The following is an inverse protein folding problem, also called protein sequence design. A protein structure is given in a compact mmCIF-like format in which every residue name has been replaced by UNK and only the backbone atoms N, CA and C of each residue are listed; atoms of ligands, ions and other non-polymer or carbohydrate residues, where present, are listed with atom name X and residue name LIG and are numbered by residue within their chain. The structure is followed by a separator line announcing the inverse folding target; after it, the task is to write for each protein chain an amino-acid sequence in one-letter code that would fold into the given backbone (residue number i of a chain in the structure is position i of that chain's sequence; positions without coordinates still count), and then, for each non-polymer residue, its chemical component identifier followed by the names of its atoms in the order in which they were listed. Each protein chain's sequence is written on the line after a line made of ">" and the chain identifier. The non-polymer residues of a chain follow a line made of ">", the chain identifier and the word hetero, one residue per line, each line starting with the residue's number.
data_IF_612118431426
#
_entry.id   IF_612118431426
#
_cell.length_a   1.000
_cell.length_b   1.000
_cell.length_c   1.000
_cell.angle_alpha   90.00
_cell.angle_beta   90.00
_cell.angle_gamma   90.00
#
_symmetry.space_group_name_H-M   'P 1'
#
loop_
_entity.id
_entity.type
_entity.pdbx_description
1 polymer ?
#
# COMPACT_ATOMS: atom_id res chain seq x y z
N UNK A 1 -12.79 4.25 22.12
CA UNK A 1 -12.81 3.46 21.19
C UNK A 1 -11.26 2.78 21.42
N UNK A 2 -10.81 1.53 21.40
CA UNK A 2 -9.48 0.98 21.39
C UNK A 2 -9.27 1.13 19.66
N UNK A 3 -7.83 1.57 20.05
CA UNK A 3 -7.12 1.91 18.80
C UNK A 3 -7.22 1.36 17.76
N UNK A 4 -7.72 0.99 16.41
CA UNK A 4 -7.79 -0.03 15.85
C UNK A 4 -6.05 0.08 14.91
N UNK A 5 -5.26 -1.35 15.34
CA UNK A 5 -3.93 -1.10 14.54
C UNK A 5 -3.96 -0.62 13.08
N UNK A 6 -2.89 -0.24 12.37
CA UNK A 6 -2.74 -0.32 10.98
C UNK A 6 -2.54 -1.61 10.33
N UNK A 7 -2.70 -1.78 9.19
CA UNK A 7 -2.21 -2.77 8.58
C UNK A 7 -0.48 -2.61 8.09
N UNK A 8 0.23 -3.76 7.59
CA UNK A 8 1.84 -3.46 7.67
C UNK A 8 2.29 -4.04 5.98
N UNK A 9 2.63 -3.44 5.50
CA UNK A 9 3.01 -3.60 4.26
C UNK A 9 4.57 -4.79 4.79
N UNK A 10 4.59 -6.21 3.90
CA UNK A 10 5.23 -6.99 4.34
C UNK A 10 6.47 -7.49 3.08
N UNK A 11 7.72 -7.91 3.28
CA UNK A 11 8.34 -8.48 1.83
C UNK A 11 9.15 -9.35 2.30
N UNK A 12 9.17 -10.52 1.11
CA UNK A 12 9.56 -11.45 1.48
C UNK A 12 11.49 -11.57 0.84
N UNK A 13 11.90 -10.96 0.99
CA UNK A 13 13.70 -10.44 0.64
C UNK A 13 14.46 -11.67 1.20
N UNK A 14 15.03 -12.15 -0.22
CA UNK A 14 16.03 -13.32 -0.61
C UNK A 14 16.72 -13.71 0.97
N UNK A 15 16.70 -14.78 1.69
CA UNK A 15 17.84 -15.23 2.66
C UNK A 15 17.06 -15.09 3.73
N UNK A 16 16.04 -14.25 4.05
CA UNK A 16 15.28 -13.82 5.13
C UNK A 16 14.07 -14.64 5.12
N UNK A 17 13.23 -14.69 4.32
CA UNK A 17 12.17 -15.25 3.95
C UNK A 17 11.54 -16.24 5.25
N UNK A 18 12.07 -17.00 5.48
CA UNK A 18 11.83 -17.72 7.11
C UNK A 18 11.26 -16.90 8.12
N UNK A 19 12.65 -15.93 8.26
CA UNK A 19 12.32 -14.81 9.55
C UNK A 19 10.90 -13.69 9.37
N UNK A 20 10.53 -13.22 7.64
CA UNK A 20 9.34 -12.61 7.48
C UNK A 20 8.36 -13.39 7.86
N UNK A 21 8.48 -15.06 7.76
CA UNK A 21 6.91 -15.86 7.72
C UNK A 21 6.80 -15.79 9.80
N UNK A 22 7.75 -15.30 10.45
CA UNK A 22 7.57 -15.15 12.21
C UNK A 22 7.24 -13.60 11.98
N UNK A 23 7.77 -12.77 11.08
CA UNK A 23 7.38 -11.79 11.24
C UNK A 23 5.59 -11.49 11.23
N UNK A 24 4.98 -12.38 10.52
CA UNK A 24 3.63 -11.96 9.57
C UNK A 24 3.03 -12.87 11.20
N UNK A 25 3.85 -13.87 12.03
CA UNK A 25 2.65 -14.59 13.21
C UNK A 25 2.82 -12.97 14.46
N UNK A 26 3.70 -12.61 14.61
CA UNK A 26 4.50 -11.67 15.61
C UNK A 26 3.38 -10.00 15.08
N UNK A 27 3.24 -9.96 13.99
CA UNK A 27 2.00 -9.20 13.35
C UNK A 27 0.39 -9.40 13.69
N UNK A 28 0.12 -10.63 13.88
CA UNK A 28 -1.16 -11.11 13.48
C UNK A 28 -1.41 -11.51 15.27
N UNK A 29 -0.13 -11.80 16.06
CA UNK A 29 -0.75 -12.06 17.36
C UNK A 29 -0.58 -10.43 18.46
N UNK A 30 -0.01 -9.42 17.84
CA UNK A 30 -0.57 -8.32 18.03
C UNK A 30 -1.66 -7.29 17.34
N UNK A 31 -2.06 -7.91 17.07
CA UNK A 31 -3.53 -7.45 16.00
C UNK A 31 -3.87 -6.40 15.33
N UNK A 32 -2.03 -6.33 14.47
CA UNK A 32 -2.67 -5.40 13.51
C UNK A 32 -3.87 -5.88 12.34
N UNK A 33 -4.18 -4.84 11.68
CA UNK A 33 -5.69 -4.92 10.93
C UNK A 33 -5.53 -5.84 9.43
N UNK A 34 -3.90 -5.72 9.22
CA UNK A 34 -3.68 -7.06 7.96
C UNK A 34 -2.58 -6.92 7.61
N UNK A 35 -2.09 -7.72 6.77
CA UNK A 35 -0.55 -8.01 6.23
C UNK A 35 -0.78 -7.49 4.64
N UNK A 36 -0.47 -6.73 4.33
CA UNK A 36 -0.33 -6.40 2.54
C UNK A 36 0.83 -6.51 1.98
N UNK A 37 0.73 -7.67 1.12
CA UNK A 37 2.48 -7.52 0.22
C UNK A 37 2.44 -7.18 -0.96
N UNK A 38 3.49 -6.07 -1.23
CA UNK A 38 3.46 -5.01 -2.19
C UNK A 38 3.97 -5.92 -3.73
N UNK A 39 4.32 -5.03 -4.57
CA UNK A 39 4.52 -5.65 -6.27
C UNK A 39 6.26 -5.95 -6.44
N UNK A 40 6.28 -6.78 -5.44
CA UNK A 40 8.06 -7.25 -5.23
C UNK A 40 8.06 -8.60 -5.32
N UNK A 41 9.03 -9.08 -6.00
CA UNK A 41 9.01 -10.26 -6.58
C UNK A 41 8.49 -12.03 -6.09
N UNK A 42 7.11 -12.70 -6.24
CA UNK A 42 6.58 -13.49 -6.06
C UNK A 42 5.64 -13.06 -4.54
N UNK A 43 5.07 -11.79 -4.81
CA UNK A 43 4.02 -11.17 -3.44
C UNK A 43 2.71 -12.48 -3.54
N UNK A 44 2.37 -13.17 -4.39
CA UNK A 44 1.18 -14.20 -4.38
C UNK A 44 2.04 -15.34 -3.50
N UNK A 45 3.20 -15.99 -3.92
CA UNK A 45 3.79 -16.70 -2.76
C UNK A 45 3.95 -16.83 -1.72
N UNK A 46 4.28 -15.07 -1.40
CA UNK A 46 4.32 -14.53 -0.25
C UNK A 46 2.57 -15.07 0.63
N UNK A 47 2.14 -14.63 -0.01
CA UNK A 47 0.54 -14.32 0.51
C UNK A 47 0.22 -16.23 0.64
N UNK A 48 0.37 -17.06 0.04
CA UNK A 48 0.97 -18.39 -0.06
C UNK A 48 1.13 -18.76 1.48
N UNK A 49 2.35 -18.37 1.93
CA UNK A 49 3.22 -18.98 2.88
C UNK A 49 2.27 -18.40 4.15
N UNK A 50 1.86 -17.18 4.11
CA UNK A 50 1.05 -16.50 4.91
C UNK A 50 -0.60 -16.88 5.11
N UNK A 51 -0.85 -17.65 3.89
CA UNK A 51 -2.05 -18.44 4.91
C UNK A 51 -1.66 -19.56 5.39
N UNK A 52 -1.15 -20.18 5.47
CA UNK A 52 -0.47 -21.72 6.23
C UNK A 52 0.39 -20.98 7.80
N UNK A 53 0.76 -19.94 8.02
CA UNK A 53 1.67 -19.44 9.02
C UNK A 53 0.45 -18.66 9.47
N UNK A 54 -0.67 -17.98 9.53
CA UNK A 54 -1.50 -17.10 10.19
C UNK A 54 -3.04 -17.91 10.27
N UNK A 55 -3.74 -17.47 11.21
CA UNK A 55 -4.74 -17.86 11.47
C UNK A 55 -5.96 -17.31 11.39
N UNK A 56 -6.04 -16.24 11.41
CA UNK A 56 -7.41 -15.13 11.57
C UNK A 56 -6.87 -13.33 10.73
N UNK A 57 -5.71 -13.13 10.65
CA UNK A 57 -5.36 -11.88 9.87
C UNK A 57 -5.63 -11.47 8.26
N UNK A 58 -5.97 -11.10 7.81
CA UNK A 58 -6.39 -10.73 6.96
C UNK A 58 -5.11 -10.36 6.09
N UNK A 59 -4.98 -10.98 4.69
CA UNK A 59 -3.66 -10.64 3.88
C UNK A 59 -3.81 -10.32 2.74
N UNK A 60 -3.17 -9.74 2.11
CA UNK A 60 -3.20 -9.81 0.40
C UNK A 60 -2.16 -9.07 -0.46
N UNK A 61 -2.64 -8.86 -1.40
CA UNK A 61 -1.34 -7.83 -1.88
C UNK A 61 -1.65 -6.80 -2.06
N UNK A 62 -0.24 -6.17 -2.36
CA UNK A 62 -0.65 -4.36 -2.81
C UNK A 62 0.55 -3.62 -3.57
N UNK A 63 0.52 -4.23 -4.83
CA UNK A 63 0.02 -4.93 -5.37
C UNK A 63 -0.05 -6.24 -6.29
N UNK A 64 -0.44 -7.48 -6.70
CA UNK A 64 0.19 -7.92 -7.76
C UNK A 64 -0.21 -7.03 -9.52
N UNK A 65 0.56 -7.31 -10.34
CA UNK A 65 0.80 -6.71 -11.39
C UNK A 65 0.08 -7.60 -12.15
N UNK A 66 -0.60 -6.97 -13.18
CA UNK A 66 -2.03 -7.97 -14.06
C UNK A 66 -1.45 -8.60 -15.30
N UNK A 67 0.16 -7.68 -15.61
CA UNK A 67 0.93 -8.16 -16.72
C UNK A 67 1.72 -9.21 -16.48
N UNK A 68 1.94 -9.35 -15.05
CA UNK A 68 3.28 -10.67 -14.14
C UNK A 68 2.92 -12.20 -14.81
N UNK A 69 1.00 -12.35 -14.81
CA UNK A 69 1.04 -13.57 -15.01
C UNK A 69 -0.45 -13.23 -15.97
N UNK A 70 -0.90 -15.02 -16.63
CA UNK A 70 -2.11 -14.94 -17.17
C UNK A 70 -3.41 -14.52 -16.29
N UNK A 71 -4.58 -14.37 -16.58
CA UNK A 71 -5.43 -14.48 -16.53
C UNK A 71 -5.96 -15.53 -15.41
N UNK A 72 -5.90 -16.79 -16.40
CA UNK A 72 -6.42 -17.85 -15.29
C UNK A 72 -5.14 -18.64 -14.11
N UNK A 73 -4.19 -18.04 -14.61
CA UNK A 73 -3.32 -18.13 -13.33
C UNK A 73 -3.76 -17.87 -12.03
N UNK A 74 -3.93 -16.31 -12.62
CA UNK A 74 -4.30 -15.67 -11.04
C UNK A 74 -5.60 -15.93 -10.91
N UNK A 75 -6.44 -16.40 -11.34
CA UNK A 75 -8.02 -17.02 -11.12
C UNK A 75 -7.56 -18.25 -10.21
N UNK A 76 -7.28 -19.26 -10.80
CA UNK A 76 -6.41 -20.31 -9.91
C UNK A 76 -5.89 -20.17 -8.56
N UNK A 77 -4.86 -19.13 -8.49
CA UNK A 77 -4.26 -19.31 -7.12
C UNK A 77 -4.72 -18.32 -6.38
N UNK A 78 -5.54 -17.23 -7.04
CA UNK A 78 -6.33 -16.40 -5.75
C UNK A 78 -7.46 -17.43 -5.37
N UNK A 79 -8.39 -17.87 -6.03
CA UNK A 79 -9.56 -18.46 -5.42
C UNK A 79 -8.98 -19.89 -4.21
N UNK A 80 -7.52 -20.47 -4.95
CA UNK A 80 -7.03 -21.64 -3.84
C UNK A 80 -6.42 -21.02 -2.74
N UNK A 81 -5.75 -19.34 -2.93
CA UNK A 81 -5.67 -19.08 -1.47
C UNK A 81 -6.85 -18.52 -0.70
N UNK A 82 -7.46 -17.87 -1.50
CA UNK A 82 -9.07 -17.78 -0.48
C UNK A 82 -10.04 -18.95 -0.07
N UNK A 83 -9.84 -19.90 -0.41
CA UNK A 83 -10.04 -21.24 -0.17
C UNK A 83 -9.48 -21.48 1.04
N UNK A 84 -8.09 -22.02 1.13
CA UNK A 84 -7.06 -22.83 2.37
C UNK A 84 -6.90 -21.79 3.17
N UNK A 85 -6.93 -20.18 2.96
CA UNK A 85 -6.92 -19.41 4.11
C UNK A 85 -8.45 -19.05 4.74
N UNK A 86 -9.46 -20.30 4.78
CA UNK A 86 -10.48 -19.87 5.12
C UNK A 86 -11.05 -18.25 4.78
N UNK A 87 -11.11 -17.67 3.97
CA UNK A 87 -11.87 -16.75 3.20
C UNK A 87 -10.99 -15.13 3.69
N UNK A 88 -9.51 -15.35 4.29
CA UNK A 88 -8.90 -14.18 4.46
C UNK A 88 -8.13 -13.55 3.60
N UNK A 89 -7.78 -14.34 2.55
CA UNK A 89 -7.22 -13.22 1.52
C UNK A 89 -7.75 -12.33 0.75
N UNK A 90 -7.21 -11.09 0.27
CA UNK A 90 -7.55 -10.20 -0.46
C UNK A 90 -6.40 -10.13 -1.53
N UNK A 91 -7.10 -9.75 -3.15
CA UNK A 91 -6.73 -10.07 -4.32
C UNK A 91 -6.52 -8.12 -4.62
N UNK A 92 -5.83 -7.75 -4.16
CA UNK A 92 -4.73 -6.42 -4.59
C UNK A 92 -4.59 -6.40 -6.23
N UNK A 93 -4.64 -5.61 -7.46
CA UNK A 93 -4.10 -5.82 -8.58
C UNK A 93 -4.14 -4.31 -9.02
N UNK A 94 -3.07 -4.16 -10.43
CA UNK A 94 -2.92 -3.09 -10.58
C UNK A 94 -2.32 -3.24 -12.25
N UNK A 95 -1.97 -2.22 -12.52
CA UNK A 95 -1.25 -2.34 -14.12
C UNK A 95 0.23 -1.82 -13.57
N UNK A 96 1.04 -1.58 -12.29
CA UNK A 96 2.42 -1.07 -11.78
C UNK A 96 2.38 0.29 -13.14
N UNK A 97 3.80 0.92 -13.09
CA UNK A 97 4.33 1.84 -13.98
C UNK A 97 5.70 1.60 -15.44
N UNK A 98 5.63 2.16 -16.08
CA UNK A 98 6.58 2.15 -17.28
C UNK A 98 7.78 1.33 -16.65
N UNK A 99 8.72 1.66 -16.06
CA UNK A 99 10.15 1.27 -15.48
C UNK A 99 9.52 -0.57 -15.27
N UNK A 100 8.46 -0.55 -14.67
CA UNK A 100 8.10 -2.26 -14.33
C UNK A 100 7.60 -3.11 -15.46
N UNK A 101 7.08 -2.16 -16.02
CA UNK A 101 6.50 -2.74 -17.93
C UNK A 101 7.69 -3.64 -18.89
N UNK A 102 9.15 -2.72 -18.36
CA UNK A 102 10.46 -3.14 -19.41
C UNK A 102 10.95 -4.37 -18.77
N UNK A 103 10.59 -4.29 -17.16
CA UNK A 103 11.53 -5.20 -16.59
C UNK A 103 10.95 -6.51 -16.95
N UNK A 104 9.44 -6.16 -16.91
CA UNK A 104 8.72 -7.31 -16.98
C UNK A 104 8.32 -7.69 -18.12
N UNK A 105 8.85 -7.42 -19.52
CA UNK A 105 9.47 -7.22 -21.17
C UNK A 105 7.75 -7.27 -21.94
N UNK A 106 6.81 -6.74 -21.01
CA UNK A 106 5.51 -6.24 -21.44
C UNK A 106 5.21 -4.87 -21.98
N UNK A 107 3.47 -4.92 -23.40
CA UNK A 107 3.44 -3.60 -23.69
C UNK A 107 2.14 -3.24 -23.31
N UNK A 108 2.31 -2.41 -21.75
CA UNK A 108 0.77 -2.50 -21.60
C UNK A 108 -0.34 -1.98 -22.66
N UNK A 109 -1.56 -1.80 -22.78
CA UNK A 109 -2.66 -0.56 -23.11
C UNK A 109 -2.69 0.16 -22.06
N UNK A 110 -4.12 0.70 -22.17
CA UNK A 110 -4.70 2.04 -21.42
C UNK A 110 -5.32 1.18 -20.60
N UNK A 111 -4.56 2.02 -19.09
CA UNK A 111 -4.82 1.36 -17.62
C UNK A 111 -6.13 1.08 -17.31
N UNK A 112 -7.20 1.65 -17.65
CA UNK A 112 -8.43 1.90 -17.21
C UNK A 112 -9.08 0.53 -17.70
N UNK A 113 -8.88 0.24 -19.28
CA UNK A 113 -9.64 -0.42 -20.41
C UNK A 113 -8.75 -1.96 -20.16
N UNK A 114 -7.67 -2.14 -19.67
CA UNK A 114 -6.51 -3.42 -19.21
C UNK A 114 -7.24 -3.77 -17.81
N UNK A 115 -7.15 -2.47 -16.92
CA UNK A 115 -7.63 -3.43 -15.23
C UNK A 115 -9.09 -4.07 -15.85
N UNK A 116 -10.16 -3.25 -16.58
CA UNK A 116 -11.68 -3.69 -16.66
C UNK A 116 -11.42 -4.57 -17.68
N UNK A 117 -10.66 -4.80 -18.20
CA UNK A 117 -10.79 -6.43 -19.26
C UNK A 117 -10.42 -7.64 -17.89
N UNK A 118 -9.31 -6.82 -17.26
CA UNK A 118 -8.75 -8.02 -16.51
C UNK A 118 -9.84 -8.40 -15.51
N UNK A 119 -9.90 -7.72 -14.66
CA UNK A 119 -11.29 -8.00 -13.73
C UNK A 119 -12.70 -9.03 -14.38
N UNK A 120 -13.00 -8.36 -15.71
CA UNK A 120 -14.45 -8.93 -16.00
C UNK A 120 -13.69 -10.50 -16.18
N UNK A 121 -12.55 -10.99 -16.83
CA UNK A 121 -12.02 -12.08 -17.26
C UNK A 121 -11.51 -13.06 -16.37
N UNK A 122 -11.09 -12.61 -14.96
CA UNK A 122 -11.03 -12.99 -14.04
C UNK A 122 -12.54 -14.03 -12.78
N UNK A 123 -13.09 -12.86 -13.37
CA UNK A 123 -14.61 -13.02 -12.84
C UNK A 123 -15.45 -14.01 -13.47
N UNK A 124 -15.02 -14.10 -14.50
CA UNK A 124 -15.96 -15.67 -15.86
C UNK A 124 -14.88 -16.62 -15.53
N UNK A 125 -14.22 -16.55 -14.83
CA UNK A 125 -13.25 -18.11 -14.61
C UNK A 125 -13.58 -19.16 -13.33
N UNK A 126 -15.24 -19.44 -13.81
CA UNK A 126 -15.80 -20.25 -12.97
C UNK A 126 -15.01 -21.79 -12.43
N UNK A 127 -14.18 -21.97 -13.02
CA UNK A 127 -13.93 -23.25 -12.83
C UNK A 127 -12.65 -23.20 -11.74
N UNK A 128 -12.57 -22.44 -11.39
CA UNK A 128 -11.28 -22.00 -10.23
C UNK A 128 -11.89 -22.30 -9.23
N UNK A 129 -13.78 -22.10 -8.63
CA UNK A 129 -13.93 -22.00 -7.48
C UNK A 129 -14.05 -20.08 -6.84
N UNK A 130 -14.36 -20.35 -5.81
CA UNK A 130 -14.80 -18.88 -4.90
C UNK A 130 -13.65 -17.63 -4.90
N UNK A 131 -13.34 -16.78 -5.69
CA UNK A 131 -12.56 -15.98 -5.86
C UNK A 131 -12.76 -14.76 -4.62
N UNK A 132 -11.63 -14.20 -3.70
CA UNK A 132 -11.40 -13.37 -2.73
C UNK A 132 -12.09 -12.43 -3.49
N UNK A 133 -12.07 -11.10 -2.67
CA UNK A 133 -12.14 -9.59 -2.61
C UNK A 133 -11.50 -8.92 -3.87
N UNK A 134 -11.58 -8.30 -4.77
CA UNK A 134 -10.59 -7.82 -5.78
C UNK A 134 -10.25 -6.20 -5.35
N UNK A 135 -9.09 -5.93 -4.93
CA UNK A 135 -8.92 -4.62 -4.64
C UNK A 135 -8.21 -3.70 -6.11
N UNK A 136 -8.53 -2.73 -6.42
CA UNK A 136 -7.50 -1.81 -7.35
C UNK A 136 -7.17 -0.73 -6.75
N UNK A 137 -5.58 -0.76 -7.12
CA UNK A 137 -4.20 -0.10 -7.01
C UNK A 137 -4.82 1.11 -7.70
N UNK A 138 -5.17 2.66 -7.09
CA UNK A 138 -5.76 3.79 -7.52
C UNK A 138 -4.87 4.72 -6.45
N UNK A 139 -4.68 6.02 -7.94
CA UNK A 139 -4.07 7.17 -7.88
C UNK A 139 -5.20 8.66 -8.02
N UNK A 140 -5.24 8.28 -9.28
CA UNK A 140 -6.09 9.71 -9.89
C UNK A 140 -7.55 9.12 -9.91
N UNK A 141 -8.45 10.37 -9.95
CA UNK A 141 -10.09 10.73 -10.18
C UNK A 141 -10.48 9.11 -11.58
N UNK A 142 -9.82 8.88 -12.59
CA UNK A 142 -10.31 7.48 -13.10
C UNK A 142 -10.19 6.48 -12.81
N UNK A 143 -9.39 6.22 -12.34
CA UNK A 143 -9.34 4.19 -11.77
C UNK A 143 -9.91 4.65 -10.14
N UNK A 144 -10.19 5.75 -9.21
CA UNK A 144 -10.89 5.62 -8.20
C UNK A 144 -12.14 5.46 -8.48
N UNK A 145 -12.73 5.95 -9.51
CA UNK A 145 -14.43 5.46 -9.99
C UNK A 145 -14.48 4.57 -10.41
N UNK A 146 -13.16 3.98 -11.21
CA UNK A 146 -13.89 2.37 -11.88
C UNK A 146 -13.41 1.69 -10.76
N UNK A 147 -12.90 2.15 -9.34
CA UNK A 147 -13.00 0.42 -8.45
C UNK A 147 -13.84 0.80 -7.88
N UNK A 148 -14.78 1.51 -7.67
CA UNK A 148 -16.14 1.90 -7.54
C UNK A 148 -17.25 0.96 -8.02
N UNK A 149 -16.68 0.71 -9.58
CA UNK A 149 -17.63 0.11 -10.20
C UNK A 149 -17.79 -1.25 -10.47
N UNK A 150 -16.14 -2.20 -10.05
CA UNK A 150 -15.91 -3.28 -11.02
C UNK A 150 -14.85 -4.14 -9.63
N UNK A 151 -14.89 -3.42 -8.23
CA UNK A 151 -14.21 -4.00 -7.38
C UNK A 151 -15.28 -3.38 -6.11
N UNK A 152 -13.97 -4.67 -5.28
CA UNK A 152 -14.71 -4.45 -3.44
C UNK A 152 -14.11 -3.36 -2.63
N UNK A 153 -12.89 -2.50 -3.56
CA UNK A 153 -12.14 -1.94 -2.45
C UNK A 153 -10.77 -1.59 -3.43
N UNK A 154 -10.15 -0.36 -2.60
CA UNK A 154 -9.01 0.33 -3.15
C UNK A 154 -7.62 0.64 -2.64
N UNK A 155 -7.15 0.73 -2.92
CA UNK A 155 -5.55 0.83 -2.32
C UNK A 155 -4.96 2.07 -3.05
N UNK A 156 -4.58 2.99 -2.37
CA UNK A 156 -3.34 3.91 -2.71
C UNK A 156 -2.38 3.48 -2.42
N UNK A 157 -1.37 4.13 -2.90
CA UNK A 157 0.54 4.00 -2.25
C UNK A 157 0.75 5.61 -2.76
N UNK A 158 0.79 6.00 -1.67
CA UNK A 158 1.88 7.31 -1.15
C UNK A 158 0.74 8.53 -1.51
N UNK A 159 -0.49 8.48 -1.19
CA UNK A 159 -1.26 9.00 -1.78
C UNK A 159 -1.37 10.47 -0.45
N UNK A 160 -1.97 11.93 -0.89
CA UNK A 160 -1.80 12.84 0.17
C UNK A 160 -2.58 13.41 0.66
N UNK A 161 -2.47 13.05 2.50
CA UNK A 161 -3.58 13.08 3.66
C UNK A 161 -4.62 14.15 3.23
N UNK A 162 -3.42 15.31 3.11
CA UNK A 162 -4.47 16.58 2.48
C UNK A 162 -5.78 16.31 1.53
N UNK A 163 -5.35 15.85 0.88
CA UNK A 163 -6.03 15.83 -1.11
C UNK A 163 -7.10 14.33 -1.05
N UNK A 164 -7.48 13.82 0.70
CA UNK A 164 -7.86 12.10 0.29
C UNK A 164 -9.34 12.62 0.24
N UNK A 165 -9.66 14.04 1.55
CA UNK A 165 -10.80 13.77 0.83
C UNK A 165 -11.71 14.61 -0.56
N UNK A 166 -10.99 15.17 -1.35
CA UNK A 166 -11.06 15.40 -3.02
C UNK A 166 -10.61 14.10 -4.00
N UNK A 167 -9.93 13.05 -3.47
CA UNK A 167 -9.70 11.83 -3.85
C UNK A 167 -11.12 11.15 -3.56
N UNK A 168 -11.09 10.96 -2.79
CA UNK A 168 -12.08 9.90 -2.46
C UNK A 168 -13.76 10.47 -2.99
N UNK A 169 -13.96 11.88 -3.47
CA UNK A 169 -15.17 12.15 -4.12
C UNK A 169 -15.38 11.67 -5.20
N UNK A 170 -14.54 11.23 -5.90
CA UNK A 170 -14.63 10.23 -6.99
C UNK A 170 -15.27 8.83 -6.79
N UNK A 171 -15.13 8.24 -5.41
CA UNK A 171 -15.02 7.14 -5.43
C UNK A 171 -17.29 7.58 -5.55
N UNK A 172 -17.99 6.62 -5.97
CA UNK A 172 -19.37 6.37 -5.86
C UNK A 172 -19.80 6.74 -4.19
N UNK A 173 -21.29 7.56 -4.02
CA UNK A 173 -20.99 7.89 -2.53
C UNK A 173 -21.78 6.39 -1.92
N UNK A 174 -22.35 5.66 -2.52
CA UNK A 174 -22.54 4.53 -1.67
C UNK A 174 -21.27 3.81 -1.45
N UNK A 175 -21.04 3.14 -2.30
CA UNK A 175 -19.49 3.21 -1.65
C UNK A 175 -18.73 3.47 -0.99
N UNK A 176 -18.26 4.84 -1.23
CA UNK A 176 -17.93 6.01 0.13
C UNK A 176 -18.98 5.44 1.56
N UNK A 177 -19.65 5.09 1.66
CA UNK A 177 -20.41 4.90 2.76
C UNK A 177 -20.96 3.47 3.09
N UNK A 178 -20.11 2.40 2.33
CA UNK A 178 -20.14 0.96 2.57
C UNK A 178 -19.18 0.81 3.47
N UNK A 179 -19.17 0.17 4.73
CA UNK A 179 -18.31 0.13 5.35
C UNK A 179 -17.30 -1.23 4.96
N UNK A 180 -17.66 -1.77 3.77
CA UNK A 180 -17.49 -3.14 3.39
C UNK A 180 -16.10 -2.84 2.47
N UNK A 181 -16.66 -2.33 1.49
CA UNK A 181 -16.02 -1.16 0.71
C UNK A 181 -14.53 -1.14 1.19
N UNK A 182 -13.23 -1.81 0.76
CA UNK A 182 -11.79 -1.30 1.15
C UNK A 182 -11.22 -0.48 0.68
N UNK A 183 -10.98 0.62 1.71
CA UNK A 183 -9.58 1.80 1.56
C UNK A 183 -8.84 1.67 2.43
N UNK A 184 -7.40 1.42 1.58
CA UNK A 184 -6.19 1.70 2.40
C UNK A 184 -5.66 2.45 1.50
N UNK A 185 -4.40 2.92 2.01
CA UNK A 185 -3.21 3.66 1.55
C UNK A 185 -1.88 2.81 2.24
N UNK A 186 -0.86 2.61 1.35
CA UNK A 186 0.75 2.39 1.11
C UNK A 186 1.54 3.64 1.82
N UNK A 187 1.72 3.76 3.30
CA UNK A 187 2.38 4.92 3.63
C UNK A 187 3.81 4.63 4.30
N UNK A 188 4.45 4.77 3.56
CA UNK A 188 6.13 5.01 4.03
C UNK A 188 5.93 5.36 5.37
N UNK A 189 6.75 4.76 6.20
CA UNK A 189 6.67 4.63 8.04
C UNK A 189 8.28 4.64 8.48
N UNK A 190 8.54 5.76 9.07
CA UNK A 190 10.02 5.30 9.60
C UNK A 190 10.00 5.82 11.19
N UNK A 191 9.95 4.82 12.14
CA UNK A 191 10.13 5.30 13.52
C UNK A 191 11.38 5.48 13.84
N UNK A 192 11.68 5.97 14.38
CA UNK A 192 12.64 7.14 15.08
C UNK A 192 12.87 7.97 15.91
N UNK A 193 13.70 8.41 17.05
CA UNK A 193 13.28 9.45 17.95
C UNK A 193 14.84 10.34 17.31
N UNK A 194 15.34 10.00 16.14
CA UNK A 194 15.87 10.99 14.94
C UNK A 194 14.91 11.42 13.81
N UNK A 195 14.42 12.33 14.14
CA UNK A 195 13.43 12.09 12.98
C UNK A 195 14.09 13.30 11.75
N UNK A 196 15.41 13.43 11.59
CA UNK A 196 16.05 13.78 10.39
C UNK A 196 16.51 12.87 9.90
N UNK A 197 17.35 12.40 10.31
CA UNK A 197 17.21 10.58 9.82
C UNK A 197 16.12 9.75 9.18
N UNK A 198 15.17 9.77 10.20
CA UNK A 198 13.77 9.14 9.65
C UNK A 198 13.08 10.04 8.27
N UNK A 199 13.32 11.24 8.33
CA UNK A 199 12.71 12.11 7.24
C UNK A 199 13.80 11.78 5.67
N UNK A 200 15.16 11.83 5.86
CA UNK A 200 15.79 11.31 5.06
C UNK A 200 15.37 9.85 4.03
N UNK A 201 15.14 9.13 5.17
CA UNK A 201 14.42 7.63 4.59
C UNK A 201 13.78 8.15 3.99
N UNK A 202 12.88 8.17 4.61
CA UNK A 202 11.29 8.57 3.30
C UNK A 202 11.86 9.02 1.96
N UNK A 203 12.39 10.43 2.28
CA UNK A 203 12.96 11.24 1.34
C UNK A 203 13.47 9.98 -0.26
N UNK A 204 14.13 9.46 0.45
CA UNK A 204 15.42 8.34 -0.68
C UNK A 204 13.86 7.42 -1.46
N UNK A 205 13.15 6.79 -0.31
CA UNK A 205 11.87 6.05 -0.76
C UNK A 205 11.31 6.38 -1.80
N UNK A 206 10.89 7.82 -1.32
CA UNK A 206 9.60 8.54 -2.24
C UNK A 206 10.47 9.03 -3.44
N UNK A 207 11.66 9.24 -3.86
CA UNK A 207 12.53 10.36 -4.77
C UNK A 207 12.24 9.23 -6.23
N UNK A 208 12.33 7.64 -6.04
CA UNK A 208 11.57 7.01 -7.35
C UNK A 208 10.24 7.28 -7.67
N UNK A 209 9.29 7.63 -6.85
CA UNK A 209 7.78 7.74 -6.77
C UNK A 209 7.91 9.18 -7.87
N UNK A 210 8.22 10.29 -7.34
CA UNK A 210 9.13 11.47 -7.51
C UNK A 210 9.58 11.20 -8.98
N UNK A 211 10.28 10.50 -9.37
CA UNK A 211 10.42 10.12 -10.62
C UNK A 211 9.46 9.95 -12.14
N UNK A 212 8.26 9.10 -11.75
CA UNK A 212 7.10 8.74 -12.21
C UNK A 212 6.19 9.85 -12.38
N UNK A 213 5.85 10.11 -13.39
CA UNK A 213 4.87 11.52 -14.30
C UNK A 213 3.74 11.12 -13.60
N UNK A 214 3.00 10.06 -13.55
CA UNK A 214 1.40 9.79 -12.93
C UNK A 214 1.43 10.10 -11.16
N UNK A 215 2.94 10.22 -10.51
CA UNK A 215 2.90 10.72 -9.02
C UNK A 215 2.92 11.90 -9.10
N UNK A 216 3.85 12.38 -9.61
CA UNK A 216 4.28 13.90 -10.02
C UNK A 216 2.91 14.85 -10.62
N UNK A 217 1.83 14.44 -11.58
CA UNK A 217 0.77 14.58 -11.39
C UNK A 217 -0.77 14.50 -10.84
N UNK A 218 -0.40 13.74 -9.38
CA UNK A 218 -1.17 13.62 -8.53
C UNK A 218 -0.87 14.31 -7.27
N UNK A 219 0.56 14.78 -7.47
CA UNK A 219 0.63 15.61 -6.33
C UNK A 219 0.68 17.13 -6.73
N UNK A 220 0.69 17.57 -7.44
CA UNK A 220 0.26 18.31 -8.34
C UNK A 220 -1.13 18.73 -8.15
N UNK A 221 -2.59 18.02 -8.25
CA UNK A 221 -3.48 17.65 -7.67
C UNK A 221 -4.18 18.31 -6.26
N UNK A 222 -2.79 17.89 -5.73
CA UNK A 222 -2.87 17.73 -4.37
C UNK A 222 -2.43 18.90 -3.81
N UNK A 223 -2.00 19.79 -4.75
CA UNK A 223 -1.51 21.28 -4.01
C UNK A 223 0.03 21.36 -4.46
N UNK A 224 0.92 20.45 -4.84
CA UNK A 224 2.49 20.58 -4.46
C UNK A 224 2.66 21.01 -5.76
N UNK A 225 2.19 21.68 -6.98
CA UNK A 225 2.60 21.91 -7.53
C UNK A 225 4.14 22.52 -7.92
N UNK A 226 4.87 23.29 -6.83
CA UNK A 226 5.85 24.13 -7.17
C UNK A 226 7.16 22.58 -6.88
N UNK A 227 6.74 22.04 -5.78
CA UNK A 227 7.88 20.85 -5.46
C UNK A 227 7.93 20.17 -6.76
N UNK A 228 6.74 19.45 -7.37
CA UNK A 228 6.84 18.69 -8.93
C UNK A 228 7.51 19.58 -9.65
N UNK A 229 7.07 21.01 -9.99
CA UNK A 229 7.58 21.43 -11.43
C UNK A 229 8.85 21.33 -10.91
N UNK A 230 10.23 21.75 -9.98
CA UNK A 230 11.48 21.89 -9.68
C UNK A 230 11.98 20.32 -9.93
N UNK A 231 10.85 19.32 -10.03
CA UNK A 231 11.52 17.96 -10.11
C UNK A 231 11.77 17.87 -11.36
N UNK A 232 10.49 18.27 -12.34
CA UNK A 232 10.35 18.37 -13.61
C UNK A 232 11.55 18.87 -14.60
N UNK A 233 12.02 20.38 -13.46
CA UNK A 233 13.04 21.10 -14.06
C UNK A 233 14.20 20.13 -13.97
N UNK A 234 14.58 19.68 -12.90
CA UNK A 234 15.62 18.95 -12.52
C UNK A 234 15.98 17.93 -13.19
N UNK A 235 14.60 16.76 -14.04
CA UNK A 235 14.86 15.78 -14.62
C UNK A 235 15.10 16.25 -16.13
N UNK A 236 14.58 17.49 -16.51
CA UNK A 236 15.05 17.84 -17.79
C UNK A 236 16.45 18.40 -17.85
N UNK A 237 17.03 18.92 -16.97
CA UNK A 237 18.35 19.39 -16.98
C UNK A 237 19.10 18.07 -16.65
N UNK A 238 18.66 17.42 -16.24
CA UNK A 238 19.27 16.02 -16.36
C UNK A 238 20.07 15.95 -14.77
N UNK A 239 19.60 16.26 -13.55
CA UNK A 239 20.02 16.68 -12.25
C UNK A 239 19.19 16.14 -11.39
N UNK A 240 19.43 14.55 -11.25
CA UNK A 240 18.80 13.06 -10.85
C UNK A 240 18.91 13.45 -9.55
N UNK A 241 20.26 13.82 -8.82
CA UNK A 241 20.54 13.76 -7.39
C UNK A 241 19.76 14.89 -6.89
N UNK A 242 19.08 16.13 -7.78
CA UNK A 242 18.80 16.79 -6.78
C UNK A 242 16.96 16.86 -6.52
N UNK A 243 16.70 15.43 -6.38
CA UNK A 243 15.24 15.45 -6.51
C UNK A 243 14.52 15.86 -5.66
N UNK A 244 15.76 14.67 -4.80
CA UNK A 244 15.00 14.59 -3.18
C UNK A 244 15.40 15.97 -2.43
N UNK A 245 15.73 17.05 -2.80
CA UNK A 245 16.33 18.47 -2.49
C UNK A 245 14.60 19.10 -2.26
N UNK A 246 13.89 18.98 -3.49
CA UNK A 246 12.74 19.70 -3.43
C UNK A 246 11.75 18.41 -3.15
N UNK A 247 12.15 17.63 -2.23
CA UNK A 247 10.82 16.86 -1.29
C UNK A 247 10.44 17.42 -0.32
N UNK A 248 9.82 18.41 -0.30
CA UNK A 248 9.46 19.90 1.23
C UNK A 248 9.19 18.95 2.29
N UNK A 249 9.23 19.41 3.39
CA UNK A 249 9.13 18.54 4.75
C UNK A 249 7.68 18.48 5.08
N UNK A 250 7.10 19.33 4.57
CA UNK A 250 5.28 20.08 4.42
C UNK A 250 4.87 18.68 4.03
N UNK A 251 5.59 18.47 2.67
CA UNK A 251 5.30 17.00 1.51
C UNK A 251 5.27 15.64 2.09
N UNK A 252 6.51 15.89 2.83
CA UNK A 252 7.02 14.57 3.47
C UNK A 252 5.61 14.37 4.38
N UNK A 253 5.32 15.23 5.56
CA UNK A 253 4.30 15.15 6.69
C UNK A 253 2.86 14.54 5.85
N UNK A 254 2.83 14.79 4.45
CA UNK A 254 1.78 14.99 3.64
C UNK A 254 1.09 13.35 3.45
N UNK A 255 2.77 12.98 3.00
CA UNK A 255 2.80 11.31 1.94
C UNK A 255 3.02 10.35 2.94
N UNK A 256 3.92 11.00 3.74
CA UNK A 256 4.40 9.64 5.04
C UNK A 256 4.00 9.42 6.59
N UNK A 257 4.97 8.48 7.17
CA UNK A 257 4.19 9.17 8.87
C UNK A 257 6.09 8.54 9.21
N UNK A 258 6.71 9.91 10.41
CA UNK A 258 8.17 9.26 10.60
C UNK A 258 7.91 9.89 12.21
N UNK A 259 9.02 9.39 13.04
CA UNK A 259 9.25 10.52 14.29
C UNK A 259 9.13 9.41 15.48
N UNK A 260 9.16 9.20 16.39
CA UNK A 260 9.00 8.96 17.80
C UNK A 260 7.65 7.97 17.22
N UNK A 261 7.57 6.99 18.14
CA UNK A 261 6.22 5.77 17.85
C UNK A 261 5.01 6.80 18.52
N UNK A 262 5.24 7.51 19.36
CA UNK A 262 4.06 8.17 19.73
C UNK A 262 3.49 9.36 18.80
N UNK A 263 4.46 9.75 18.11
CA UNK A 263 4.10 11.04 17.31
C UNK A 263 3.33 9.99 15.58
N UNK A 264 3.92 8.85 15.52
CA UNK A 264 3.28 8.25 14.34
C UNK A 264 2.33 7.61 14.95
N UNK A 265 1.77 7.17 15.92
CA UNK A 265 0.02 7.09 16.17
C UNK A 265 -0.67 7.90 15.89
N UNK A 266 -0.37 9.81 16.49
CA UNK A 266 -1.20 10.67 16.65
C UNK A 266 -1.50 10.60 14.98
N UNK A 267 -0.36 10.83 14.04
CA UNK A 267 -0.28 10.93 12.67
C UNK A 267 -1.34 9.88 12.00
N UNK A 268 -0.99 8.46 12.37
CA UNK A 268 -2.32 7.59 11.84
C UNK A 268 -3.23 7.54 12.23
N UNK A 269 -3.82 8.66 13.31
CA UNK A 269 -5.22 9.18 13.62
C UNK A 269 -5.88 9.96 12.06
N UNK A 270 -5.08 10.79 12.20
CA UNK A 270 -5.33 11.94 10.96
C UNK A 270 -5.66 11.42 9.14
N UNK A 271 -5.28 10.19 9.21
CA UNK A 271 -5.15 9.35 8.13
C UNK A 271 -6.51 8.30 8.02
N UNK A 272 -6.67 8.35 8.93
CA UNK A 272 -8.48 7.51 9.63
C UNK A 272 -9.23 8.75 9.45
N UNK A 273 -9.15 10.14 9.99
CA UNK A 273 -9.92 11.37 10.29
C UNK A 273 -10.02 11.72 8.43
N UNK A 274 -8.96 11.49 7.65
CA UNK A 274 -9.39 11.68 6.41
C UNK A 274 -10.03 10.87 5.58
N UNK A 275 -10.34 9.48 5.68
CA UNK A 275 -11.32 8.87 5.04
C UNK A 275 -10.68 7.67 5.00
N UNK A 276 -9.37 7.37 5.28
CA UNK A 276 -8.43 5.81 4.95
C UNK A 276 -8.88 4.83 5.90
N UNK A 277 -8.99 3.86 5.65
CA UNK A 277 -10.17 2.87 6.39
C UNK A 277 -8.60 2.08 7.31
N UNK A 278 -7.89 1.60 6.17
CA UNK A 278 -6.81 0.69 6.46
C UNK A 278 -5.80 1.37 6.20
N UNK A 279 -4.96 2.10 6.92
CA UNK A 279 -3.53 3.04 7.00
C UNK A 279 -2.74 1.38 6.93
N UNK A 280 -1.99 1.54 5.45
CA UNK A 280 -1.10 0.05 5.49
C UNK A 280 0.07 0.59 5.97
N UNK A 281 0.87 0.78 6.81
CA UNK A 281 2.45 1.13 7.28
C UNK A 281 3.56 0.35 6.34
N UNK A 282 3.92 1.05 5.50
CA UNK A 282 5.41 0.70 4.99
C UNK A 282 6.56 0.55 5.73
N UNK A 283 6.75 0.06 6.64
CA UNK A 283 7.84 0.15 7.40
C UNK A 283 9.30 0.13 6.54
N UNK A 284 10.60 1.29 6.94
CA UNK A 284 11.37 1.79 6.54
C UNK A 284 12.38 1.76 7.92
N UNK A 285 13.70 1.66 8.06
CA UNK A 285 14.35 1.95 9.03
C UNK A 285 15.45 2.54 9.11
N UNK A 286 15.93 3.98 9.96
CA UNK A 286 17.00 5.08 10.08
C UNK A 286 18.20 3.83 9.79
N UNK A 287 18.52 2.45 10.83
CA UNK A 287 19.33 1.85 11.53
C UNK A 287 19.55 0.53 10.67
N UNK A 288 18.94 0.58 9.72
CA UNK A 288 18.86 -0.92 8.29
C UNK A 288 18.39 -1.60 7.77
N UNK A 289 17.57 -2.44 7.67
CA UNK A 289 16.64 -3.16 6.68
C UNK A 289 15.25 -2.72 7.97
N UNK A 290 14.16 -3.17 6.91
CA UNK A 290 12.94 -3.30 7.22
C UNK A 290 12.61 -4.16 8.51
N UNK A 291 13.44 -5.58 8.99
CA UNK A 291 13.51 -5.92 9.83
C UNK A 291 13.95 -5.48 11.36
N UNK A 292 14.76 -4.34 11.28
CA UNK A 292 14.99 -3.70 12.26
C UNK A 292 13.96 -2.26 12.65
N UNK A 293 13.06 -2.32 11.91
CA UNK A 293 12.03 -1.32 11.79
C UNK A 293 11.17 -2.06 13.20
N UNK A 294 11.40 -1.28 14.48
CA UNK A 294 10.31 -1.43 15.48
C UNK A 294 8.70 -1.64 15.48
N UNK A 295 7.97 -2.35 14.93
CA UNK A 295 6.29 -2.22 15.07
C UNK A 295 6.13 -1.27 16.43
N UNK A 296 5.07 -1.06 15.58
CA UNK A 296 4.41 -0.15 16.74
C UNK A 296 3.57 -0.87 18.18
N UNK A 297 4.20 -0.65 19.52
CA UNK A 297 3.46 -2.13 20.91
C UNK A 297 1.97 -1.20 20.67
N UNK A 298 1.38 -2.16 21.01
CA UNK A 298 -0.42 -1.80 21.78
C UNK A 298 0.09 -0.27 22.85
N UNK A 299 -1.10 0.72 23.19
CA UNK A 299 -0.47 1.13 24.61
C UNK A 299 -1.37 0.34 25.54
N UNK A 300 -0.29 -0.19 26.53
CA UNK A 300 -0.92 -1.23 27.77
C UNK A 300 -2.31 -0.30 28.35
N UNK A 301 -3.36 -0.28 27.90
CA UNK A 301 -4.56 -0.01 29.98
C UNK A 301 -4.17 -0.45 30.78
N UNK A 302 -3.08 -1.14 31.29
CA UNK A 302 -2.73 -1.27 32.80
C UNK A 302 -2.18 -0.51 33.36
N UNK A 303 -2.21 0.84 34.04
CA UNK A 303 -2.11 1.63 35.40
C UNK A 303 -3.42 1.00 36.31
N UNK A 304 -3.30 -0.22 36.67
CA UNK A 304 -4.33 -0.34 38.03
C UNK A 304 -3.97 -1.36 38.25
N UNK A 305 -2.65 -1.89 39.10
CA UNK A 305 -2.32 -2.60 40.46
C UNK A 305 -1.19 -2.16 40.70
N UNK A 306 -0.36 -1.08 41.43
CA UNK A 306 0.46 -0.99 42.18
C UNK A 306 -0.18 0.25 43.52
N UNK A 307 -1.23 0.07 44.27
CA UNK A 307 -1.55 0.42 45.58
C UNK A 307 -1.89 -0.53 46.38
#
# INVERSE_FOLDING_TARGET
>A
MPQQLPAVSLVAVPGRRRATLEVAREIERRGFAGIYAPSVFSNMSLCEALAHVTEHIAFGTSIAPIYARTVGDFAQSAAFLHEVSGGRFRLGIGVSHAPAHVRMGVTPGKPLGDISTFVQKLRAHDASGALPPVYLATLRKGMIALAGEIADGMVFANGARSHMADSLAALPADKRRDAGFFIGNMIPTCISDDVEAAKAVNRKTLTHYALLPNYRNYWKEAGYVEEMTAIETAIADKRMDDVPKYLTDAWLADCTLFGPAARVREDLEAWYAAGVRTPIVVPSSAAGNQMKARPLRPISTDRRRQA
#
